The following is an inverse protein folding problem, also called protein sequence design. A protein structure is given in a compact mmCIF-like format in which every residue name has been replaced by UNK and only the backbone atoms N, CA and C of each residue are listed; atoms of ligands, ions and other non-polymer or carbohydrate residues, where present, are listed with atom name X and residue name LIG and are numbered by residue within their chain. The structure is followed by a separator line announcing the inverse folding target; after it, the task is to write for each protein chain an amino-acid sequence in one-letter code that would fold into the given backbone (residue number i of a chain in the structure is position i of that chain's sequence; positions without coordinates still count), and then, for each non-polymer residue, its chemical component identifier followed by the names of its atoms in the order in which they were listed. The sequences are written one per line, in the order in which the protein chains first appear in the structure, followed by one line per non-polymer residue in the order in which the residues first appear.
data_IF_696484449770
#
_entry.id   IF_696484449770
#
_cell.length_a   1.000
_cell.length_b   1.000
_cell.length_c   1.000
_cell.angle_alpha   90.00
_cell.angle_beta   90.00
_cell.angle_gamma   90.00
#
_symmetry.space_group_name_H-M   'P 1'
#
loop_
_entity.id
_entity.type
_entity.pdbx_description
1 polymer ?
#
# COMPACT_ATOMS: atom_id res chain seq x y z
N UNK A 1 2.62 19.22 16.83
CA UNK A 1 3.43 17.92 16.74
C UNK A 1 3.16 16.83 17.22
N UNK A 2 2.26 16.55 16.24
CA UNK A 2 1.60 14.94 17.04
C UNK A 2 0.75 13.83 16.21
N UNK A 3 1.13 14.37 14.83
CA UNK A 3 0.73 13.31 13.58
C UNK A 3 1.19 12.31 13.07
N UNK A 4 2.05 11.83 13.66
CA UNK A 4 2.98 10.74 13.22
C UNK A 4 2.38 9.09 13.77
N UNK A 5 1.48 9.34 15.18
CA UNK A 5 0.87 7.99 15.76
C UNK A 5 0.02 7.57 15.50
N UNK A 6 -1.42 8.46 15.09
CA UNK A 6 -2.45 8.83 14.35
C UNK A 6 -2.51 8.34 13.15
N UNK A 7 -1.58 9.26 12.26
CA UNK A 7 -1.16 9.69 11.10
C UNK A 7 -0.90 7.92 10.34
N UNK A 8 -0.34 6.95 11.28
CA UNK A 8 0.45 5.93 10.02
C UNK A 8 -0.55 4.72 9.82
N UNK A 9 -1.33 4.31 10.70
CA UNK A 9 -2.53 3.29 10.32
C UNK A 9 -3.95 4.33 9.74
N UNK A 10 -3.37 4.70 10.05
CA UNK A 10 -4.76 6.18 9.11
C UNK A 10 -4.09 6.07 7.41
N UNK A 11 -2.76 6.31 7.27
CA UNK A 11 -2.09 6.28 5.96
C UNK A 11 -2.32 4.71 5.28
N UNK A 12 -1.94 3.43 6.62
CA UNK A 12 -2.07 2.19 5.94
C UNK A 12 -3.54 2.02 5.31
N UNK A 13 -4.39 1.97 6.11
CA UNK A 13 -5.82 2.22 6.09
C UNK A 13 -6.31 2.82 4.43
N UNK A 14 -5.87 4.33 4.17
CA UNK A 14 -6.08 5.29 3.19
C UNK A 14 -4.89 4.21 1.90
N UNK A 15 -4.11 3.76 1.83
CA UNK A 15 -3.17 2.71 0.72
C UNK A 15 -4.06 1.58 0.80
N UNK A 16 -4.81 0.96 1.98
CA UNK A 16 -5.08 -0.28 1.03
C UNK A 16 -6.57 0.16 0.66
N UNK A 17 -7.77 0.77 0.38
CA UNK A 17 -8.63 1.56 -0.08
C UNK A 17 -8.05 2.06 -1.15
N UNK A 18 -7.11 2.95 -1.20
CA UNK A 18 -6.84 2.79 -2.76
C UNK A 18 -6.43 1.69 -3.68
N UNK A 19 -5.66 0.68 -3.10
CA UNK A 19 -5.43 -0.35 -3.38
C UNK A 19 -6.25 -1.24 -3.93
N UNK A 20 -7.60 -1.40 -3.37
CA UNK A 20 -8.98 -2.21 -3.41
C UNK A 20 -9.37 -1.03 -4.37
N UNK A 21 -9.70 -0.28 -4.29
CA UNK A 21 -10.33 0.98 -5.55
C UNK A 21 -9.89 0.38 -6.36
N UNK A 22 -8.20 0.21 -7.20
CA UNK A 22 -7.35 0.50 -8.32
C UNK A 22 -7.12 -0.81 -8.62
N UNK A 23 -7.24 -1.92 -8.01
CA UNK A 23 -6.91 -3.44 -8.14
C UNK A 23 -8.26 -4.06 -8.17
N UNK A 24 -9.08 -3.72 -7.55
CA UNK A 24 -10.48 -4.29 -7.49
C UNK A 24 -10.36 -5.72 -7.20
N UNK A 25 -11.31 -6.66 -7.67
CA UNK A 25 -10.99 -8.09 -7.68
C UNK A 25 -9.65 -8.78 -7.29
N UNK A 26 -8.25 -7.92 -8.27
CA UNK A 26 -6.57 -8.25 -8.34
C UNK A 26 -6.00 -7.89 -6.90
N UNK A 27 -7.16 -7.34 -5.93
CA UNK A 27 -6.28 -6.46 -4.83
C UNK A 27 -6.01 -8.04 -3.94
N UNK A 28 -4.67 -8.55 -3.62
CA UNK A 28 -4.52 -9.62 -2.95
C UNK A 28 -4.07 -8.68 -0.91
N UNK A 29 -4.42 -8.96 -0.29
CA UNK A 29 -4.63 -8.47 1.14
C UNK A 29 -3.05 -9.10 1.92
N UNK A 30 -3.09 -10.30 1.43
CA UNK A 30 -2.20 -10.89 1.74
C UNK A 30 -0.46 -10.07 1.06
N UNK A 31 -0.38 -9.87 0.17
CA UNK A 31 0.39 -9.51 -0.72
C UNK A 31 1.02 -8.12 -0.04
N UNK A 32 -0.71 -7.19 -0.11
CA UNK A 32 -0.13 -5.94 0.87
C UNK A 32 0.99 -5.96 2.49
N UNK A 33 -0.19 -7.10 2.88
CA UNK A 33 0.91 -7.36 4.17
C UNK A 33 2.02 -7.85 4.33
N UNK A 34 2.40 -8.57 3.27
CA UNK A 34 3.83 -8.64 3.05
C UNK A 34 4.80 -7.87 2.61
N UNK A 35 4.22 -6.78 2.47
CA UNK A 35 5.06 -5.59 0.88
C UNK A 35 5.38 -4.70 2.80
N UNK A 36 4.38 -4.49 3.35
CA UNK A 36 4.28 -3.66 5.18
C UNK A 36 5.13 -3.94 5.36
N UNK A 37 5.15 -5.61 5.69
CA UNK A 37 6.29 -6.35 6.88
C UNK A 37 7.41 -6.46 6.35
N UNK A 38 7.52 -6.95 5.15
CA UNK A 38 8.82 -7.13 4.74
C UNK A 38 10.15 -5.76 4.88
N UNK A 39 9.64 -4.40 5.03
CA UNK A 39 10.40 -3.59 5.29
C UNK A 39 10.56 -2.88 6.52
N UNK A 40 10.09 -3.93 7.93
CA UNK A 40 10.23 -3.45 8.89
C UNK A 40 9.83 -1.83 9.50
N UNK A 41 10.44 -1.35 10.25
CA UNK A 41 10.15 -0.29 10.83
C UNK A 41 10.45 1.11 10.06
N UNK A 42 10.10 1.23 8.85
CA UNK A 42 10.46 2.79 7.73
C UNK A 42 9.44 3.40 8.06
N UNK A 43 10.00 4.95 7.63
CA UNK A 43 8.70 6.43 7.54
C UNK A 43 7.86 6.06 6.64
N UNK A 44 6.61 6.34 7.14
CA UNK A 44 5.42 6.47 6.51
C UNK A 44 5.37 6.89 5.08
N UNK A 45 6.11 8.26 4.90
CA UNK A 45 6.58 8.48 3.41
C UNK A 45 6.80 7.73 2.48
N UNK A 46 7.86 6.67 3.05
CA UNK A 46 8.56 5.79 2.59
C UNK A 46 7.74 4.48 1.91
N UNK A 47 6.82 4.76 2.85
CA UNK A 47 5.89 3.36 2.84
C UNK A 47 4.83 3.44 1.56
N UNK A 48 4.31 4.79 1.95
CA UNK A 48 3.36 4.91 0.92
C UNK A 48 3.68 4.92 -0.49
N UNK A 49 5.09 5.70 -0.88
CA UNK A 49 5.66 5.54 -1.94
C UNK A 49 5.45 4.29 -2.58
N UNK A 50 6.37 3.24 -1.62
CA UNK A 50 6.40 1.86 -2.47
C UNK A 50 5.04 1.17 -2.65
N UNK A 51 3.79 1.39 -1.72
CA UNK A 51 2.54 0.78 -1.95
C UNK A 51 1.87 1.36 -3.36
N UNK A 52 2.33 2.46 -3.66
CA UNK A 52 1.91 3.42 -4.54
C UNK A 52 2.81 2.95 -5.73
N UNK A 53 4.12 2.69 -6.08
CA UNK A 53 4.58 2.17 -7.06
C UNK A 53 4.34 0.23 -7.08
N UNK A 54 3.81 -0.36 -6.33
CA UNK A 54 3.32 -1.55 -6.23
C UNK A 54 1.81 -1.57 -6.32
N UNK A 55 1.01 -0.78 -6.67
CA UNK A 55 -0.10 -1.10 -6.93
C UNK A 55 -0.25 -0.70 -8.30
N UNK A 56 0.45 0.45 -8.51
CA UNK A 56 1.26 0.89 -10.10
C UNK A 56 1.40 -0.22 -11.28
N UNK A 57 2.31 -1.34 -10.62
CA UNK A 57 3.25 -2.15 -10.71
C UNK A 57 2.27 -3.44 -11.15
N UNK A 58 1.29 -3.58 -10.13
CA UNK A 58 -0.08 -4.38 -10.22
C UNK A 58 -1.01 -4.69 -11.32
N UNK A 59 -1.65 -3.13 -11.17
CA UNK A 59 -2.26 -2.19 -12.72
C UNK A 59 -1.72 -2.55 -13.81
N UNK A 60 -0.25 -2.45 -13.44
CA UNK A 60 0.06 -2.63 -15.56
C UNK A 60 -0.10 -4.24 -15.38
N UNK A 61 0.22 -5.18 -14.52
CA UNK A 61 0.03 -6.62 -14.91
C UNK A 61 -0.83 -7.13 -15.16
N UNK A 62 -2.46 -6.94 -14.71
CA UNK A 62 -3.27 -6.85 -15.44
C UNK A 62 -3.87 -6.26 -16.79
N UNK A 63 -3.10 -5.25 -17.44
CA UNK A 63 -3.59 -5.31 -19.12
C UNK A 63 -2.93 -6.11 -19.77
N UNK A 64 -2.29 -6.91 -19.06
CA UNK A 64 -1.65 -7.88 -20.17
C UNK A 64 -1.75 -9.00 -20.12
N UNK A 65 -2.77 -9.51 -19.41
CA UNK A 65 -3.30 -10.80 -19.61
C UNK A 65 -5.07 -11.05 -20.27
#
# INVERSE_FOLDING_TARGET
QLTAYDTGGLEIVRLRNEALRRLGPRFDIQDFHARILENGAVPLAALSARVEAWIAAEEAKGVTQ
#
